data_IF_855236811583
#
_entry.id   IF_855236811583
#
_cell.length_a   1.000
_cell.length_b   1.000
_cell.length_c   1.000
_cell.angle_alpha   90.00
_cell.angle_beta   90.00
_cell.angle_gamma   90.00
#
_symmetry.space_group_name_H-M   'P 1'
#
loop_
_entity.id
_entity.type
_entity.pdbx_description
1 polymer ?
#
# COMPACT_ATOMS: atom_id res chain seq x y z
N UNK A 1 -13.58 -21.60 -32.74
CA UNK A 1 -13.44 -21.36 -31.57
C UNK A 1 -14.07 -21.97 -30.67
N UNK A 2 -13.56 -22.37 -29.31
CA UNK A 2 -13.80 -22.76 -27.66
C UNK A 2 -14.03 -21.78 -26.57
N UNK A 3 -15.44 -21.03 -26.37
CA UNK A 3 -15.24 -20.01 -25.14
C UNK A 3 -14.86 -20.96 -24.02
N UNK A 4 -14.26 -20.64 -22.78
CA UNK A 4 -14.29 -21.14 -21.89
C UNK A 4 -15.05 -20.85 -20.64
N UNK A 5 -16.04 -20.72 -20.24
CA UNK A 5 -17.08 -20.20 -19.07
C UNK A 5 -16.28 -20.91 -17.67
N UNK A 6 -15.96 -20.25 -16.94
CA UNK A 6 -15.49 -20.45 -15.54
C UNK A 6 -16.84 -19.62 -14.34
N UNK A 7 -17.21 -20.49 -13.77
CA UNK A 7 -17.94 -20.07 -12.89
C UNK A 7 -17.08 -19.20 -11.45
N UNK A 8 -17.30 -17.57 -11.14
CA UNK A 8 -16.36 -17.29 -9.80
C UNK A 8 -17.21 -17.35 -8.93
N UNK A 9 -16.34 -17.90 -7.80
CA UNK A 9 -17.12 -17.60 -6.45
C UNK A 9 -16.79 -15.99 -5.85
N UNK A 10 -16.09 -15.45 -6.06
CA UNK A 10 -15.50 -13.80 -5.53
C UNK A 10 -15.89 -13.16 -7.26
N UNK A 11 -16.45 -11.79 -7.53
CA UNK A 11 -16.15 -11.19 -8.52
C UNK A 11 -16.50 -10.04 -8.08
N UNK A 12 -15.51 -8.91 -8.00
CA UNK A 12 -15.54 -7.37 -7.17
C UNK A 12 -15.06 -7.04 -7.72
N UNK A 13 -15.11 -5.64 -8.84
CA UNK A 13 -14.62 -4.93 -9.73
C UNK A 13 -14.87 -3.66 -9.36
N UNK A 14 -14.60 -2.53 -9.01
CA UNK A 14 -14.83 -1.18 -8.77
C UNK A 14 -13.80 -0.28 -9.12
N UNK A 15 -13.59 0.60 -8.25
CA UNK A 15 -12.83 2.14 -8.29
C UNK A 15 -11.62 1.56 -7.34
N UNK A 16 -11.92 0.86 -6.34
CA UNK A 16 -10.66 0.96 -5.02
C UNK A 16 -10.48 -0.83 -5.01
N UNK A 17 -11.21 -2.10 -5.90
CA UNK A 17 -10.43 -2.80 -5.69
C UNK A 17 -11.08 -4.31 -7.44
N UNK A 18 -9.87 -4.66 -7.58
CA UNK A 18 -10.47 -5.89 -8.39
C UNK A 18 -10.36 -7.46 -7.93
N UNK A 19 -11.57 -8.02 -7.63
CA UNK A 19 -11.09 -9.11 -7.23
C UNK A 19 -12.11 -10.08 -7.90
N UNK A 20 -11.39 -11.06 -8.51
CA UNK A 20 -12.02 -12.32 -9.44
C UNK A 20 -11.13 -13.23 -9.32
N UNK A 21 -11.97 -14.58 -8.83
CA UNK A 21 -11.15 -15.75 -8.12
C UNK A 21 -12.36 -16.92 -8.30
N UNK A 22 -12.15 -18.05 -8.97
CA UNK A 22 -12.97 -19.13 -8.56
C UNK A 22 -12.31 -20.16 -7.28
N UNK A 23 -12.94 -21.07 -7.29
CA UNK A 23 -12.71 -22.05 -6.02
C UNK A 23 -11.26 -22.59 -6.13
N UNK A 24 -10.20 -22.45 -6.85
CA UNK A 24 -9.09 -23.09 -7.34
C UNK A 24 -7.99 -21.88 -7.84
N UNK A 25 -8.59 -20.84 -8.51
CA UNK A 25 -7.67 -19.93 -8.69
C UNK A 25 -7.68 -18.25 -8.43
N UNK A 26 -7.25 -17.87 -7.79
CA UNK A 26 -7.26 -15.96 -7.91
C UNK A 26 -6.64 -15.75 -8.76
N UNK A 27 -7.16 -15.70 -10.06
CA UNK A 27 -6.99 -14.21 -11.11
C UNK A 27 -6.86 -13.31 -10.88
N UNK A 28 -7.54 -13.00 -10.07
CA UNK A 28 -6.96 -11.06 -9.99
C UNK A 28 -7.26 -10.61 -7.87
N UNK A 29 -6.23 -10.02 -7.13
CA UNK A 29 -6.66 -9.49 -5.91
C UNK A 29 -6.04 -8.68 -5.51
N UNK A 30 -6.46 -7.23 -6.27
CA UNK A 30 -5.94 -5.97 -5.77
C UNK A 30 -6.37 -5.14 -5.04
N UNK A 31 -5.87 -4.14 -4.41
CA UNK A 31 -6.51 -3.13 -4.10
C UNK A 31 -5.90 -1.98 -4.40
N UNK A 32 -6.41 -0.92 -4.78
CA UNK A 32 -5.91 0.23 -4.93
C UNK A 32 -5.27 1.37 -3.83
N UNK A 33 -3.64 1.87 -4.13
CA UNK A 33 -2.71 2.54 -3.49
C UNK A 33 -2.82 3.42 -2.96
N UNK A 34 -3.10 4.05 -2.11
CA UNK A 34 -3.29 5.42 -1.92
C UNK A 34 -1.64 5.97 -0.97
N UNK A 35 -1.20 6.10 -1.94
CA UNK A 35 0.35 7.32 -2.05
C UNK A 35 -0.10 8.28 -0.74
N UNK A 36 0.45 8.84 0.23
CA UNK A 36 0.37 10.10 1.56
C UNK A 36 1.21 11.39 0.60
N UNK A 37 0.33 12.49 0.16
CA UNK A 37 1.49 13.23 -0.07
C UNK A 37 2.97 13.63 0.48
N UNK A 38 3.91 14.51 0.12
CA UNK A 38 4.86 15.12 0.65
C UNK A 38 4.22 16.35 2.09
N UNK A 39 3.70 16.49 2.29
CA UNK A 39 2.80 17.53 3.11
C UNK A 39 2.16 16.88 4.06
N UNK A 40 1.63 16.01 3.68
CA UNK A 40 0.79 14.68 4.46
C UNK A 40 1.87 14.10 5.32
N UNK A 41 3.13 13.71 5.06
CA UNK A 41 4.01 12.79 6.00
C UNK A 41 4.64 13.81 6.38
N UNK A 42 4.92 15.43 6.10
CA UNK A 42 5.78 16.24 7.08
C UNK A 42 4.64 16.65 8.31
N UNK A 43 3.50 16.51 7.62
CA UNK A 43 2.40 16.73 9.00
C UNK A 43 2.35 15.75 10.02
N UNK A 44 2.20 14.11 9.69
CA UNK A 44 2.78 13.46 10.45
C UNK A 44 4.03 13.34 11.23
N UNK A 45 5.10 13.81 10.71
CA UNK A 45 6.21 13.68 11.55
C UNK A 45 6.09 14.92 12.31
N UNK A 46 5.68 15.81 11.97
CA UNK A 46 5.33 16.48 13.46
C UNK A 46 4.91 16.50 14.11
N UNK A 47 3.73 16.15 13.97
CA UNK A 47 2.83 15.53 15.05
C UNK A 47 3.41 13.96 16.05
N UNK A 48 3.95 13.08 15.38
CA UNK A 48 4.97 12.34 16.01
C UNK A 48 6.05 12.90 16.69
N UNK A 49 6.54 13.79 16.25
CA UNK A 49 8.09 14.64 17.16
C UNK A 49 7.45 15.38 18.05
N UNK A 50 6.48 16.35 17.91
CA UNK A 50 5.84 16.50 19.45
C UNK A 50 5.48 15.68 20.40
N UNK A 51 4.63 14.41 19.75
CA UNK A 51 4.27 13.52 20.84
C UNK A 51 5.35 12.82 21.72
N UNK A 52 6.45 12.47 20.76
CA UNK A 52 7.56 12.35 21.45
C UNK A 52 8.69 13.02 22.32
N UNK A 53 8.74 14.62 22.12
CA UNK A 53 8.72 15.76 23.12
C UNK A 53 8.21 15.62 23.96
N UNK A 54 6.57 15.69 24.32
CA UNK A 54 5.70 15.59 25.18
C UNK A 54 5.96 14.54 26.12
N UNK A 55 6.33 13.17 25.95
CA UNK A 55 6.50 12.20 26.79
C UNK A 55 8.09 11.71 26.84
N UNK A 56 9.03 12.67 26.60
CA UNK A 56 10.47 12.67 27.01
C UNK A 56 11.48 11.16 25.87
N UNK A 57 10.36 11.02 25.36
CA UNK A 57 11.24 10.24 24.31
C UNK A 57 11.93 10.63 23.32
N UNK A 58 13.37 9.93 22.51
CA UNK A 58 14.45 10.31 21.53
C UNK A 58 13.92 9.61 20.44
N UNK A 59 13.38 10.26 19.24
CA UNK A 59 13.65 9.68 18.15
C UNK A 59 14.89 9.90 17.47
N UNK A 60 15.34 8.54 17.12
CA UNK A 60 16.82 8.67 16.23
C UNK A 60 16.67 8.43 14.88
N UNK A 61 17.65 9.30 14.26
CA UNK A 61 17.50 9.38 12.73
C UNK A 61 16.06 10.02 12.05
N UNK A 62 15.13 10.78 13.36
CA UNK A 62 13.79 11.11 12.45
C UNK A 62 14.35 12.32 10.96
N UNK A 63 15.43 12.74 11.23
CA UNK A 63 15.54 14.21 9.93
C UNK A 63 16.07 12.98 8.52
N UNK A 64 16.86 12.26 8.81
CA UNK A 64 17.66 11.42 7.75
C UNK A 64 16.11 10.71 6.78
N UNK A 65 14.86 10.47 7.94
CA UNK A 65 13.80 9.64 7.20
C UNK A 65 12.92 10.59 5.88
N UNK A 66 12.75 11.93 7.01
CA UNK A 66 11.97 12.73 6.17
C UNK A 66 13.01 13.13 5.25
N UNK A 67 14.45 12.99 5.31
CA UNK A 67 15.21 13.55 4.23
C UNK A 67 14.92 12.55 2.73
N UNK A 68 15.25 11.67 3.15
CA UNK A 68 14.94 10.62 2.13
C UNK A 68 13.52 10.50 1.23
N UNK A 69 12.06 10.58 2.55
CA UNK A 69 11.16 10.57 1.56
C UNK A 69 11.01 11.70 0.85
N UNK A 70 11.04 12.71 1.45
CA UNK A 70 11.64 13.93 0.24
C UNK A 70 12.29 13.60 -0.97
N UNK A 71 13.59 12.89 -0.95
CA UNK A 71 14.18 12.73 -2.34
C UNK A 71 13.77 11.89 -2.99
N UNK A 72 12.84 10.81 -2.68
CA UNK A 72 12.36 10.04 -3.31
C UNK A 72 11.16 10.28 -3.57
N UNK A 73 10.40 10.85 -3.54
CA UNK A 73 8.93 11.53 -3.57
C UNK A 73 8.58 11.45 -5.11
N UNK A 74 8.89 12.51 -5.92
CA UNK A 74 8.64 12.12 -7.42
C UNK A 74 9.15 10.67 -8.03
N UNK A 75 10.30 10.04 -7.70
CA UNK A 75 10.29 8.88 -8.24
C UNK A 75 9.03 7.68 -7.96
N UNK A 76 8.22 7.71 -6.80
CA UNK A 76 8.02 7.26 -6.48
C UNK A 76 6.30 7.29 -6.59
N UNK A 77 5.73 8.53 -6.91
CA UNK A 77 4.81 9.41 -7.79
C UNK A 77 4.70 8.61 -8.78
N UNK A 78 5.81 8.69 -9.97
CA UNK A 78 5.85 8.03 -11.48
C UNK A 78 5.62 6.70 -11.24
N UNK A 79 6.06 5.96 -10.29
CA UNK A 79 6.00 4.68 -9.92
C UNK A 79 4.26 4.15 -9.73
N UNK A 80 3.60 4.94 -8.60
CA UNK A 80 2.44 5.15 -8.31
C UNK A 80 1.65 5.06 -9.55
N UNK A 81 1.79 6.53 -10.41
CA UNK A 81 1.18 6.91 -12.02
C UNK A 81 1.18 5.09 -12.85
N UNK A 82 2.00 4.73 -12.80
CA UNK A 82 2.21 3.36 -13.72
C UNK A 82 1.46 2.81 -13.14
N UNK A 83 1.29 2.05 -11.32
CA UNK A 83 0.40 1.45 -11.03
C UNK A 83 -1.30 1.74 -11.21
N UNK A 84 -1.29 3.12 -11.42
CA UNK A 84 -2.61 3.37 -11.49
C UNK A 84 -3.21 3.52 -12.99
N UNK A 85 -2.13 3.45 -14.18
CA UNK A 85 -2.46 3.10 -15.67
C UNK A 85 -2.70 1.19 -15.70
N UNK A 86 -1.96 0.70 -15.08
CA UNK A 86 -2.23 -0.85 -14.84
C UNK A 86 -3.21 -1.46 -14.40
N UNK A 87 -3.37 -0.68 -13.27
CA UNK A 87 -4.85 -1.33 -12.37
C UNK A 87 -6.09 -0.63 -13.01
N UNK A 88 -6.30 0.39 -13.59
CA UNK A 88 -7.12 0.93 -14.36
C UNK A 88 -7.42 0.23 -15.74
N UNK A 89 -6.41 -0.49 -16.44
CA UNK A 89 -6.13 -1.36 -17.34
C UNK A 89 -6.88 -2.76 -17.25
N UNK A 90 -6.12 -3.61 -16.31
CA UNK A 90 -7.00 -4.14 -15.46
C UNK A 90 -8.37 -4.46 -15.35
N UNK A 91 -9.03 -2.96 -14.85
CA UNK A 91 -10.13 -3.03 -13.87
C UNK A 91 -10.80 -3.48 -15.29
N UNK A 92 -10.73 -2.45 -16.74
CA UNK A 92 -11.34 -2.46 -18.16
C UNK A 92 -11.40 -4.30 -18.46
N UNK A 93 -10.35 -4.62 -18.62
CA UNK A 93 -10.14 -5.66 -19.06
C UNK A 93 -10.88 -6.73 -18.04
N UNK A 94 -11.64 -7.00 -16.80
CA UNK A 94 -12.11 -7.62 -16.10
C UNK A 94 -13.44 -7.41 -15.84
N UNK A 95 -14.01 -5.78 -16.24
CA UNK A 95 -15.53 -5.55 -16.06
C UNK A 95 -15.73 -6.52 -17.40
N UNK A 96 -15.33 -6.32 -18.93
CA UNK A 96 -15.42 -6.71 -19.86
C UNK A 96 -15.46 -8.23 -20.19
N UNK A 97 -15.06 -8.78 -19.24
CA UNK A 97 -14.59 -10.68 -19.15
C UNK A 97 -15.90 -10.70 -17.99
N UNK A 98 -16.40 -10.32 -17.06
CA UNK A 98 -16.81 -11.10 -16.28
C UNK A 98 -18.15 -10.44 -16.56
N UNK A 99 -19.20 -11.22 -16.72
CA UNK A 99 -20.22 -11.50 -16.98
C UNK A 99 -21.27 -12.50 -16.01
N UNK A 100 -22.06 -11.98 -15.11
CA UNK A 100 -23.15 -12.34 -14.24
C UNK A 100 -22.16 -13.27 -13.49
N UNK A 101 -21.67 -13.14 -12.97
CA UNK A 101 -19.95 -14.20 -11.74
C UNK A 101 -19.33 -14.87 -13.26
N UNK A 102 -19.47 -15.01 -14.37
CA UNK A 102 -18.87 -16.09 -14.81
C UNK A 102 -17.53 -15.21 -15.79
N UNK A 103 -16.05 -15.81 -15.80
CA UNK A 103 -15.36 -15.47 -16.23
C UNK A 103 -15.74 -15.63 -18.05
N UNK A 104 -15.44 -14.93 -18.94
CA UNK A 104 -15.76 -14.95 -20.61
C UNK A 104 -15.08 -14.66 -21.23
N UNK A 105 -13.83 -15.60 -21.62
CA UNK A 105 -12.85 -15.32 -21.97
C UNK A 105 -12.62 -16.56 -23.33
N UNK A 106 -12.15 -15.76 -24.60
CA UNK A 106 -11.72 -16.77 -26.05
C UNK A 106 -10.48 -17.67 -25.72
N UNK A 107 -9.33 -16.90 -24.84
CA UNK A 107 -8.39 -17.37 -25.36
C UNK A 107 -7.10 -17.25 -24.01
N UNK A 108 -6.70 -18.57 -24.00
CA UNK A 108 -5.33 -18.75 -23.24
C UNK A 108 -4.42 -17.31 -23.17
N UNK A 109 -4.01 -16.55 -24.01
CA UNK A 109 -3.40 -15.87 -24.35
C UNK A 109 -3.92 -14.14 -24.03
N UNK A 110 -5.11 -14.13 -23.74
CA UNK A 110 -6.10 -12.86 -23.31
C UNK A 110 -5.95 -12.92 -21.83
N UNK A 111 -6.28 -14.33 -20.94
CA UNK A 111 -5.51 -14.11 -19.71
C UNK A 111 -4.30 -14.20 -19.26
N UNK A 112 -3.37 -14.34 -20.30
CA UNK A 112 -1.72 -14.27 -19.75
C UNK A 112 -1.64 -12.66 -20.35
N UNK A 113 -2.28 -11.62 -21.14
CA UNK A 113 -1.81 -10.34 -20.86
C UNK A 113 -2.26 -9.31 -19.35
N UNK A 114 -3.64 -10.54 -18.48
CA UNK A 114 -4.06 -10.04 -17.65
C UNK A 114 -2.77 -10.51 -16.18
N UNK A 115 -2.22 -11.67 -16.51
CA UNK A 115 -1.52 -12.09 -15.52
C UNK A 115 -0.17 -10.88 -15.47
N UNK A 116 0.29 -10.92 -17.10
CA UNK A 116 1.25 -10.12 -16.83
C UNK A 116 1.06 -8.42 -16.42
N UNK A 117 0.12 -8.33 -16.64
CA UNK A 117 0.02 -6.65 -16.19
C UNK A 117 -0.10 -6.97 -14.56
N UNK A 118 -0.51 -7.83 -13.85
CA UNK A 118 -0.61 -8.13 -12.67
C UNK A 118 1.12 -8.56 -11.60
N UNK A 119 1.77 -8.82 -13.01
CA UNK A 119 2.93 -9.38 -12.47
C UNK A 119 4.04 -7.75 -12.33
N UNK A 120 3.71 -7.15 -13.09
CA UNK A 120 4.22 -5.84 -13.43
C UNK A 120 3.93 -4.93 -12.18
N UNK A 121 2.46 -4.94 -11.77
CA UNK A 121 2.00 -4.29 -10.56
C UNK A 121 2.89 -4.85 -9.62
N UNK A 122 3.30 -6.14 -9.47
CA UNK A 122 3.36 -6.99 -8.19
C UNK A 122 5.10 -6.60 -8.28
N UNK A 123 5.72 -6.19 -9.26
CA UNK A 123 7.12 -5.50 -9.51
C UNK A 123 7.19 -4.54 -8.76
N UNK A 124 6.18 -3.32 -8.75
CA UNK A 124 6.31 -1.61 -8.23
C UNK A 124 6.44 -2.29 -7.00
N UNK A 125 6.13 -3.27 -6.21
CA UNK A 125 6.32 -3.70 -4.82
C UNK A 125 7.47 -4.09 -4.36
N UNK A 126 8.28 -4.31 -5.64
CA UNK A 126 9.82 -4.90 -4.70
C UNK A 126 10.40 -3.93 -3.91
N UNK A 127 11.03 -4.88 -2.90
CA UNK A 127 11.75 -4.09 -1.90
C UNK A 127 13.01 -2.58 -2.49
N UNK A 128 13.06 -3.07 -3.65
CA UNK A 128 13.87 -1.87 -4.30
C UNK A 128 13.45 -0.54 -5.10
N UNK A 129 12.01 -0.68 -5.40
CA UNK A 129 11.04 0.10 -6.15
C UNK A 129 11.11 1.88 -5.44
N UNK A 130 11.12 2.41 -5.71
CA UNK A 130 10.87 3.99 -4.84
C UNK A 130 9.56 4.16 -4.20
N UNK A 131 8.65 3.28 -4.62
CA UNK A 131 6.98 3.44 -4.35
C UNK A 131 6.98 2.30 -3.07
N UNK A 132 7.25 1.67 -2.78
CA UNK A 132 7.62 0.76 -1.65
C UNK A 132 8.65 1.35 -0.99
N UNK A 133 9.44 1.60 -0.95
CA UNK A 133 10.33 2.20 -0.50
C UNK A 133 9.87 3.40 0.43
N UNK A 134 9.02 4.21 -0.36
CA UNK A 134 8.31 5.83 0.22
C UNK A 134 7.01 5.44 0.99
N UNK A 135 6.32 4.15 0.73
CA UNK A 135 5.37 3.47 1.48
C UNK A 135 5.53 2.82 2.90
N UNK A 136 6.60 1.81 3.00
CA UNK A 136 7.21 1.33 4.24
C UNK A 136 7.33 2.66 5.46
N UNK A 137 8.66 3.68 4.35
CA UNK A 137 8.81 4.67 5.61
C UNK A 137 7.97 5.54 5.95
N UNK A 138 6.29 5.46 5.52
CA UNK A 138 5.32 6.33 5.95
C UNK A 138 4.85 5.27 6.33
N UNK A 139 4.85 3.90 6.60
CA UNK A 139 4.15 3.23 7.44
C UNK A 139 4.87 3.43 8.68
N UNK A 140 6.10 3.07 8.68
CA UNK A 140 7.39 3.36 9.72
C UNK A 140 6.70 4.45 10.61
N UNK A 141 6.29 5.37 9.54
CA UNK A 141 5.61 7.31 10.95
C UNK A 141 4.84 6.66 11.93
N UNK A 142 4.11 5.98 11.03
CA UNK A 142 2.47 5.80 11.86
C UNK A 142 2.61 4.65 12.67
N UNK A 143 3.55 3.66 12.45
CA UNK A 143 4.17 2.55 13.74
C UNK A 143 4.62 3.45 14.95
N UNK A 144 5.53 4.20 14.67
CA UNK A 144 6.21 5.20 15.63
C UNK A 144 5.28 6.07 16.68
N UNK A 145 4.05 6.40 15.96
CA UNK A 145 3.17 7.55 16.64
C UNK A 145 2.10 6.48 17.05
N UNK A 146 1.89 5.52 17.18
CA UNK A 146 1.37 4.24 17.82
C UNK A 146 2.13 4.17 18.79
N UNK A 147 2.87 3.58 18.68
CA UNK A 147 4.55 3.10 20.18
C UNK A 147 4.60 4.06 20.95
N UNK A 148 4.40 5.87 20.93
CA UNK A 148 4.35 7.00 21.30
C UNK A 148 2.85 7.06 22.12
N UNK A 149 2.09 6.40 21.06
CA UNK A 149 0.52 6.87 22.22
C UNK A 149 0.41 6.13 23.32
N UNK A 150 0.72 4.42 22.80
CA UNK A 150 0.72 3.31 23.90
C UNK A 150 1.38 3.39 25.32
N UNK A 151 2.84 4.33 24.82
CA UNK A 151 3.63 4.91 25.91
C UNK A 151 3.24 5.63 26.45
N UNK A 152 2.45 7.07 26.27
CA UNK A 152 1.68 7.93 26.96
C UNK A 152 0.45 6.79 27.62
N UNK A 153 0.37 6.31 27.17
CA UNK A 153 -1.15 5.56 27.97
C UNK A 153 -0.21 4.79 29.18
N UNK A 154 0.42 3.73 29.02
CA UNK A 154 1.11 3.17 30.21
C UNK A 154 1.97 4.13 31.36
N UNK A 155 2.23 5.31 30.82
CA UNK A 155 2.89 6.57 31.99
C UNK A 155 1.74 6.59 32.47
N UNK A 156 0.67 6.67 31.87
CA UNK A 156 -1.04 7.69 32.47
C UNK A 156 -1.23 6.73 34.06
N UNK A 157 -0.97 5.44 33.44
CA UNK A 157 -1.87 4.14 33.99
C UNK A 157 -0.71 3.88 35.67
N UNK A 158 0.58 4.27 35.05
CA UNK A 158 1.61 3.75 35.82
C UNK A 158 2.31 4.76 37.00
N UNK A 159 1.99 5.96 36.83
CA UNK A 159 2.63 7.43 37.30
C UNK A 159 3.64 7.11 37.50
N UNK A 160 4.13 6.98 36.33
CA UNK A 160 5.47 6.63 36.37
C UNK A 160 6.12 8.14 35.52
N UNK A 161 7.00 8.72 36.05
CA UNK A 161 7.89 9.92 35.27
C UNK A 161 9.30 9.36 34.40
N UNK A 162 9.17 9.32 32.97
CA UNK A 162 10.33 9.47 32.10
C UNK A 162 10.73 8.59 31.82
N UNK A 163 10.60 7.49 30.86
CA UNK A 163 10.71 6.16 30.38
C UNK A 163 11.52 6.43 29.49
N UNK A 164 12.81 6.54 29.37
CA UNK A 164 14.04 6.59 28.22
C UNK A 164 13.41 5.86 26.97
N UNK A 165 12.97 5.41 26.12
CA UNK A 165 12.55 4.68 25.06
C UNK A 165 13.64 5.47 23.87
N UNK A 166 14.27 4.11 23.18
CA UNK A 166 15.06 4.84 22.16
C UNK A 166 13.91 4.18 21.01
N UNK A 167 13.47 5.41 19.66
CA UNK A 167 13.18 4.13 18.65
C UNK A 167 13.51 4.69 17.69
N UNK A 168 13.87 3.34 16.78
CA UNK A 168 14.87 3.68 15.65
C UNK A 168 13.55 2.96 14.27
N UNK A 169 14.41 4.59 13.76
CA UNK A 169 13.70 4.56 12.02
C UNK A 169 14.52 3.77 11.14
#
# INVERSE_FOLDING_TARGET
MSLKIEILDHSEINENSIRVATSGTSHCNLERVLMPTIEEVCKKHREMTKLAKKIGVKIIRKYQTLSIMKNIYDEAKYELDIYNELFSELSQYWKERVVDGHIVCEVKEELNTAYDKRNQIDGLFHRNTKLSEYLEKNHRIDEMIRCIKDKEQEMKRNNAESCSLKLYY
#
